data_IF_086756135018
#
_entry.id   IF_086756135018
#
_cell.length_a   1.000
_cell.length_b   1.000
_cell.length_c   1.000
_cell.angle_alpha   90.00
_cell.angle_beta   90.00
_cell.angle_gamma   90.00
#
_symmetry.space_group_name_H-M   'P 1'
#
loop_
_entity.id
_entity.type
_entity.pdbx_description
1 polymer ?
#
# COMPACT_ATOMS: atom_id res chain seq x y z
N UNK A 1 11.62 7.10 -0.96
CA UNK A 1 9.94 6.86 -0.57
C UNK A 1 9.73 5.32 -1.12
N UNK A 2 9.12 4.59 -0.48
CA UNK A 2 8.48 3.68 -0.62
C UNK A 2 6.95 3.56 -1.34
N UNK A 3 6.37 2.09 -0.77
CA UNK A 3 5.09 1.75 -1.42
C UNK A 3 3.98 2.94 -1.10
N UNK A 4 4.18 3.30 0.42
CA UNK A 4 2.99 4.12 1.27
C UNK A 4 3.06 5.31 0.35
N UNK A 5 4.35 6.01 -0.28
CA UNK A 5 4.58 7.19 -0.82
C UNK A 5 4.13 6.87 -2.32
N UNK A 6 4.58 6.20 -3.37
CA UNK A 6 3.49 5.50 -4.23
C UNK A 6 2.21 5.59 -4.26
N UNK A 7 1.66 4.84 -3.33
CA UNK A 7 0.00 5.25 -2.82
C UNK A 7 -0.24 6.41 -3.07
N UNK A 8 -0.01 7.19 -2.08
CA UNK A 8 -0.30 8.50 -2.22
C UNK A 8 -0.14 9.42 -3.50
N UNK A 9 1.25 9.25 -3.95
CA UNK A 9 1.10 10.13 -5.21
C UNK A 9 -0.13 9.72 -5.99
N UNK A 10 -0.18 8.36 -6.35
CA UNK A 10 -1.33 8.10 -6.65
C UNK A 10 -2.53 9.26 -6.31
N UNK A 11 -3.01 8.84 -5.32
CA UNK A 11 -4.16 9.53 -4.82
C UNK A 11 -4.30 11.03 -4.62
N UNK A 12 -3.10 11.89 -4.79
CA UNK A 12 -2.79 12.84 -5.03
C UNK A 12 -3.17 13.41 -6.49
N UNK A 13 -2.88 12.34 -7.27
CA UNK A 13 -3.60 12.65 -9.45
C UNK A 13 -4.74 11.97 -9.25
N UNK A 14 -5.32 11.59 -8.11
CA UNK A 14 -6.93 11.15 -8.55
C UNK A 14 -6.78 9.83 -9.46
N UNK A 15 -5.32 9.23 -8.98
CA UNK A 15 -5.10 8.05 -10.32
C UNK A 15 -5.91 6.69 -9.74
N UNK A 16 -6.20 5.67 -10.22
CA UNK A 16 -7.15 4.80 -9.64
C UNK A 16 -6.51 3.55 -9.10
N UNK A 17 -6.88 3.40 -7.52
CA UNK A 17 -5.62 2.58 -6.63
C UNK A 17 -5.49 1.38 -7.10
N UNK A 18 -4.09 1.22 -7.47
CA UNK A 18 -3.48 -0.53 -7.74
C UNK A 18 -3.58 -1.14 -7.21
N UNK A 19 -3.66 -2.61 -8.03
CA UNK A 19 -2.99 -3.66 -7.43
C UNK A 19 -1.57 -4.23 -6.70
N UNK A 20 -1.24 -4.43 -5.79
CA UNK A 20 0.27 -4.54 -5.41
C UNK A 20 0.02 -6.13 -4.95
N UNK A 21 1.39 -7.16 -5.25
CA UNK A 21 1.54 -8.15 -5.73
C UNK A 21 2.88 -8.56 -4.97
N UNK A 22 2.55 -9.29 -3.25
CA UNK A 22 3.67 -9.40 -2.77
C UNK A 22 4.31 -11.03 -2.50
N UNK A 23 5.23 -11.40 -1.56
CA UNK A 23 5.28 -12.77 -1.40
C UNK A 23 4.16 -13.42 -0.81
N UNK A 24 4.19 -13.89 -0.17
CA UNK A 24 3.00 -14.63 0.83
C UNK A 24 4.17 -14.48 2.11
N UNK A 25 5.16 -14.16 2.32
CA UNK A 25 5.99 -14.10 4.03
C UNK A 25 5.80 -13.01 4.42
N UNK A 26 5.82 -11.56 3.40
CA UNK A 26 5.83 -10.31 4.19
C UNK A 26 4.16 -9.76 3.42
N UNK A 27 3.28 -10.62 3.19
CA UNK A 27 2.23 -9.64 3.22
C UNK A 27 1.34 -9.20 4.59
N UNK A 28 1.82 -9.72 5.46
CA UNK A 28 0.99 -9.25 6.90
C UNK A 28 1.94 -7.79 7.18
N UNK A 29 3.93 -7.50 6.92
CA UNK A 29 4.24 -6.55 7.00
C UNK A 29 4.49 -5.41 6.25
N UNK A 30 3.74 -5.69 5.10
CA UNK A 30 3.21 -4.70 4.25
C UNK A 30 1.90 -4.01 5.00
N UNK A 31 0.96 -4.81 5.34
CA UNK A 31 -0.33 -4.19 5.83
C UNK A 31 -0.33 -3.74 6.95
N UNK A 32 1.23 -4.19 7.43
CA UNK A 32 1.33 -2.88 9.19
C UNK A 32 2.06 -1.82 8.70
N UNK A 33 3.22 -2.11 7.96
CA UNK A 33 3.81 -0.80 7.73
C UNK A 33 2.85 0.13 7.00
N UNK A 34 1.53 -0.32 5.93
CA UNK A 34 0.33 0.83 5.52
C UNK A 34 -0.70 1.58 6.51
N UNK A 35 -0.30 0.74 7.84
CA UNK A 35 -1.83 0.96 8.87
C UNK A 35 -0.79 1.93 9.62
N UNK A 36 0.61 2.01 9.84
CA UNK A 36 1.50 2.42 10.66
C UNK A 36 1.40 4.38 9.67
N UNK A 37 1.58 3.97 8.26
CA UNK A 37 1.04 5.43 7.33
C UNK A 37 0.49 5.90 7.47
N UNK A 38 -1.32 4.99 7.80
CA UNK A 38 -2.35 5.63 7.46
C UNK A 38 -2.44 6.31 9.33
N UNK A 39 -2.04 5.98 10.00
CA UNK A 39 -1.95 6.62 10.94
C UNK A 39 -1.30 7.64 11.23
N UNK A 40 -0.15 8.07 10.61
CA UNK A 40 1.10 8.82 10.82
C UNK A 40 0.13 10.05 9.86
N UNK A 41 -0.15 9.56 8.81
CA UNK A 41 -0.31 10.47 7.45
C UNK A 41 -1.21 11.33 7.99
N UNK A 42 -3.03 10.18 8.45
CA UNK A 42 -4.07 10.75 8.08
C UNK A 42 -4.54 10.68 6.22
N UNK A 43 -3.77 10.07 5.70
CA UNK A 43 -4.23 9.93 4.15
C UNK A 43 -4.47 8.61 4.09
N UNK A 44 -5.86 8.71 3.06
CA UNK A 44 -6.36 7.33 3.28
C UNK A 44 -5.11 6.55 1.86
N UNK A 45 -4.19 5.48 2.50
CA UNK A 45 -3.39 5.03 0.79
C UNK A 45 -4.24 3.53 1.16
N UNK A 46 -5.09 3.80 -0.35
CA UNK A 46 -5.79 2.78 -1.24
C UNK A 46 -5.19 1.95 -2.09
N UNK A 47 -5.43 0.55 -1.86
CA UNK A 47 -4.99 -0.57 -2.36
C UNK A 47 -5.16 -1.48 -2.41
N UNK A 48 -4.82 -2.67 -3.44
CA UNK A 48 -5.75 -3.97 -3.65
C UNK A 48 -4.15 -4.67 -3.29
N UNK A 49 -3.87 -5.40 -2.15
CA UNK A 49 -3.04 -6.11 -1.92
C UNK A 49 -3.23 -7.65 -1.82
N UNK A 50 -2.66 -8.52 -3.03
CA UNK A 50 -2.33 -9.72 -3.30
C UNK A 50 -1.56 -10.81 -2.60
N UNK A 51 -1.81 -11.54 -2.10
CA UNK A 51 -0.51 -12.09 -2.01
C UNK A 51 0.05 -13.67 -3.34
N UNK A 52 1.02 -13.34 -4.16
CA UNK A 52 1.36 -14.10 -4.95
C UNK A 52 1.93 -14.99 -4.62
N UNK A 53 1.72 -16.59 -5.17
CA UNK A 53 1.65 -17.83 -4.46
C UNK A 53 2.60 -18.03 -6.09
N UNK A 54 3.77 -18.44 -5.69
CA UNK A 54 4.88 -18.45 -6.83
C UNK A 54 5.38 -19.96 -7.02
#
# INVERSE_FOLDING_TARGET
GGLPMYLATRALYNLKPPTVFVPPCIKNDVEKLLDIHRSMSQVELKLDLIALDV
#
